data_IF_427016057646
#
_entry.id   IF_427016057646
#
_cell.length_a   1.000
_cell.length_b   1.000
_cell.length_c   1.000
_cell.angle_alpha   90.00
_cell.angle_beta   90.00
_cell.angle_gamma   90.00
#
_symmetry.space_group_name_H-M   'P 1'
#
loop_
_entity.id
_entity.type
_entity.pdbx_description
1 polymer ?
#
# COMPACT_ATOMS: atom_id res chain seq x y z
N UNK A 1 -23.10 17.14 5.58
CA UNK A 1 -22.59 17.05 4.73
C UNK A 1 -21.17 17.90 4.51
N UNK A 2 -20.58 17.68 5.24
CA UNK A 2 -18.80 18.17 5.64
C UNK A 2 -18.12 18.11 4.26
N UNK A 3 -17.98 19.74 3.69
CA UNK A 3 -17.18 19.51 2.33
C UNK A 3 -15.96 19.67 2.81
N UNK A 4 -15.36 18.75 2.49
CA UNK A 4 -14.03 18.84 2.37
C UNK A 4 -12.83 19.54 1.83
N UNK A 5 -12.39 20.19 2.55
CA UNK A 5 -11.68 21.58 1.91
C UNK A 5 -10.92 20.95 0.74
N UNK A 6 -10.16 20.06 0.44
CA UNK A 6 -9.75 20.02 -0.81
C UNK A 6 -10.70 20.01 -2.15
N UNK A 7 -11.52 20.16 -1.66
CA UNK A 7 -12.60 20.38 -2.84
C UNK A 7 -12.56 21.82 -3.60
N UNK A 8 -11.76 22.75 -3.40
CA UNK A 8 -11.46 24.24 -3.72
C UNK A 8 -10.77 24.27 -5.11
N UNK A 9 -9.60 23.44 -4.95
CA UNK A 9 -8.80 23.59 -5.96
C UNK A 9 -8.21 22.61 -6.67
N UNK A 10 -8.76 21.62 -8.10
CA UNK A 10 -7.77 21.06 -8.92
C UNK A 10 -7.64 19.52 -8.90
N UNK A 11 -6.85 18.90 -7.49
CA UNK A 11 -6.43 17.83 -7.95
C UNK A 11 -7.18 16.50 -6.87
N UNK A 12 -6.93 15.42 -7.35
CA UNK A 12 -7.81 14.35 -6.44
C UNK A 12 -6.74 13.28 -6.08
N UNK A 13 -5.69 12.75 -5.62
CA UNK A 13 -4.87 11.65 -5.41
C UNK A 13 -6.06 10.38 -5.77
N UNK A 14 -5.03 9.16 -6.59
CA UNK A 14 -5.50 8.01 -6.40
C UNK A 14 -5.65 7.65 -5.09
N UNK A 15 -6.71 6.84 -4.73
CA UNK A 15 -6.37 6.10 -3.65
C UNK A 15 -7.03 4.82 -3.54
N UNK A 16 -6.04 3.58 -2.38
CA UNK A 16 -6.62 2.18 -2.28
C UNK A 16 -7.62 2.85 -0.94
N UNK A 17 -9.26 2.90 -0.73
CA UNK A 17 -9.91 2.73 0.56
C UNK A 17 -10.10 1.58 0.72
N UNK A 18 -9.65 1.68 1.96
CA UNK A 18 -9.98 0.28 2.70
C UNK A 18 -11.07 0.06 2.76
N UNK A 19 -12.29 -0.58 1.74
CA UNK A 19 -13.10 -1.12 2.21
C UNK A 19 -13.64 -1.42 4.24
N UNK A 20 -14.71 -0.99 4.60
CA UNK A 20 -15.02 -2.36 5.62
C UNK A 20 -15.66 -3.05 4.91
N UNK A 21 -15.65 -4.74 5.33
CA UNK A 21 -16.03 -5.61 4.31
C UNK A 21 -17.38 -5.21 4.96
N UNK A 22 -18.21 -4.78 3.85
CA UNK A 22 -19.37 -4.19 3.98
C UNK A 22 -20.16 -5.97 4.35
N UNK A 23 -21.52 -5.81 4.90
CA UNK A 23 -21.99 -6.97 5.40
C UNK A 23 -22.74 -8.11 4.28
N UNK A 24 -22.43 -7.25 2.73
CA UNK A 24 -22.59 -7.86 1.42
C UNK A 24 -21.54 -8.68 0.88
N UNK A 25 -20.46 -8.58 0.92
CA UNK A 25 -19.50 -9.35 0.70
C UNK A 25 -18.69 -9.78 2.22
N UNK A 26 -18.75 -11.08 2.56
CA UNK A 26 -18.37 -11.82 3.67
C UNK A 26 -16.84 -12.14 3.39
N UNK A 27 -16.01 -11.28 2.57
CA UNK A 27 -14.49 -11.83 2.38
C UNK A 27 -13.93 -10.72 3.15
N UNK A 28 -13.53 -10.94 4.08
CA UNK A 28 -12.63 -11.20 5.05
C UNK A 28 -11.66 -11.21 5.12
N UNK A 29 -11.06 -11.87 3.71
CA UNK A 29 -9.73 -12.07 3.25
C UNK A 29 -9.16 -10.75 1.90
N UNK A 30 -10.37 -10.53 1.19
CA UNK A 30 -10.26 -9.34 0.48
C UNK A 30 -8.65 -8.67 0.41
N UNK A 31 -8.10 -8.53 -1.46
CA UNK A 31 -7.19 -7.86 -1.63
C UNK A 31 -7.62 -7.00 -2.39
N UNK A 32 -7.01 -5.51 -2.63
CA UNK A 32 -7.24 -4.57 -3.02
C UNK A 32 -5.92 -4.09 -3.84
N UNK A 33 -5.77 -3.09 -4.89
CA UNK A 33 -4.91 -2.57 -4.99
C UNK A 33 -5.21 -1.77 -6.43
N UNK A 34 -4.58 -0.23 -6.64
CA UNK A 34 -4.66 0.78 -7.86
C UNK A 34 -3.65 0.94 -8.41
N UNK A 35 -2.84 1.35 -9.26
CA UNK A 35 -2.21 1.74 -10.17
C UNK A 35 -2.57 3.50 -10.99
N UNK A 36 -1.19 4.13 -10.83
CA UNK A 36 -0.84 5.04 -11.60
C UNK A 36 0.20 5.60 -12.47
N UNK A 37 0.35 5.73 -13.76
CA UNK A 37 1.21 6.03 -14.68
C UNK A 37 1.98 7.46 -14.34
N UNK A 38 2.83 7.52 -14.26
CA UNK A 38 4.13 8.39 -14.19
C UNK A 38 4.32 9.39 -15.48
N UNK A 39 3.17 10.13 -16.02
CA UNK A 39 3.51 10.91 -17.11
C UNK A 39 3.80 12.57 -17.06
N UNK A 40 3.35 13.42 -17.47
CA UNK A 40 3.67 14.63 -17.47
C UNK A 40 2.77 15.84 -16.55
N UNK A 41 2.27 14.47 -15.61
CA UNK A 41 1.33 15.87 -14.40
C UNK A 41 1.97 14.97 -13.01
N UNK A 42 2.01 15.82 -11.83
CA UNK A 42 1.66 15.78 -10.64
C UNK A 42 0.84 14.69 -10.29
N UNK A 43 1.29 13.37 -9.80
CA UNK A 43 0.76 12.25 -9.25
C UNK A 43 0.30 12.15 -7.75
N UNK A 44 -0.81 11.74 -6.91
CA UNK A 44 -0.40 10.79 -6.16
C UNK A 44 -1.25 9.51 -5.91
N UNK A 45 -0.68 8.31 -5.11
CA UNK A 45 -1.69 7.34 -4.75
C UNK A 45 -0.89 7.12 -3.22
N UNK A 46 -2.15 6.56 -2.46
CA UNK A 46 -2.08 6.41 -1.41
C UNK A 46 -2.82 5.54 -0.25
N UNK A 47 -2.88 4.90 0.31
CA UNK A 47 -3.82 4.19 1.31
C UNK A 47 -4.34 4.96 3.02
N UNK A 48 -5.22 4.47 3.03
CA UNK A 48 -5.49 5.25 3.98
C UNK A 48 -6.04 4.03 5.63
N UNK A 49 -5.73 3.88 6.43
CA UNK A 49 -6.46 2.76 7.42
C UNK A 49 -6.31 1.56 7.54
N UNK A 50 -4.77 1.41 7.55
CA UNK A 50 -4.15 0.20 8.19
C UNK A 50 -4.10 -0.07 9.14
N UNK A 51 -4.80 -0.63 10.00
CA UNK A 51 -4.69 -0.84 11.63
C UNK A 51 -4.44 -2.67 11.78
N UNK A 52 -3.52 -3.18 10.54
CA UNK A 52 -3.04 -4.39 11.03
C UNK A 52 -2.94 -5.14 9.50
N UNK A 53 -3.23 -3.98 8.84
CA UNK A 53 -2.68 -4.76 7.64
C UNK A 53 -1.81 -4.81 6.82
N UNK A 54 -1.18 -5.35 5.80
CA UNK A 54 -0.34 -5.09 4.70
C UNK A 54 -0.19 -4.84 3.60
N UNK A 55 0.60 -3.70 3.19
CA UNK A 55 0.39 -2.95 2.17
C UNK A 55 1.36 -3.20 1.02
N UNK A 56 1.24 -3.12 -0.15
CA UNK A 56 2.95 -3.23 -0.70
C UNK A 56 3.08 -2.15 -1.89
N UNK A 57 4.04 -0.88 -2.21
CA UNK A 57 4.12 -0.38 -3.14
C UNK A 57 4.86 -0.68 -3.97
N UNK A 58 4.59 -1.00 -5.10
CA UNK A 58 5.49 -1.27 -6.27
C UNK A 58 6.07 0.51 -7.23
N UNK A 59 6.78 0.96 -7.34
CA UNK A 59 7.42 2.37 -7.76
C UNK A 59 8.57 1.96 -9.17
N UNK A 60 8.37 2.88 -10.15
CA UNK A 60 9.22 3.07 -11.03
C UNK A 60 9.50 4.28 -11.35
N UNK A 61 10.17 4.68 -12.39
CA UNK A 61 10.03 5.93 -13.62
C UNK A 61 8.36 5.97 -13.84
N UNK A 62 7.87 4.87 -14.21
CA UNK A 62 6.67 4.94 -15.57
C UNK A 62 5.83 5.14 -14.62
N UNK A 63 5.34 4.39 -13.39
CA UNK A 63 4.06 4.78 -12.52
C UNK A 63 4.66 3.71 -10.82
N UNK A 64 3.49 3.50 -10.64
CA UNK A 64 3.51 3.02 -9.08
C UNK A 64 2.25 2.20 -9.13
N UNK A 65 2.43 1.03 -8.51
CA UNK A 65 0.94 0.14 -8.27
C UNK A 65 1.18 0.01 -6.92
N UNK A 66 0.31 0.32 -6.03
CA UNK A 66 -0.18 -0.26 -4.71
C UNK A 66 -1.15 -0.97 -4.25
N UNK A 67 -1.02 -2.34 -3.66
CA UNK A 67 -1.93 -2.89 -2.93
C UNK A 67 -2.25 -3.05 -1.39
N UNK A 68 -3.11 -3.11 -1.13
CA UNK A 68 -3.60 -3.88 0.13
C UNK A 68 -4.63 -4.88 0.61
N UNK A 69 -3.53 -5.46 1.71
CA UNK A 69 -3.91 -6.94 2.00
C UNK A 69 -4.77 -7.06 3.40
N UNK A 70 -5.94 -7.49 3.90
CA UNK A 70 -6.05 -7.56 5.12
C UNK A 70 -5.28 -9.06 6.03
N UNK A 71 -5.27 -8.36 7.13
CA UNK A 71 -4.22 -8.90 8.11
C UNK A 71 -4.84 -10.17 8.32
N UNK A 72 -5.77 -11.12 8.34
CA UNK A 72 -6.81 -12.10 8.11
C UNK A 72 -5.63 -13.19 7.26
N UNK A 73 -5.39 -12.51 6.27
CA UNK A 73 -4.66 -13.32 4.93
C UNK A 73 -3.34 -13.88 5.61
N UNK A 74 -2.81 -12.97 6.70
CA UNK A 74 -1.44 -13.58 7.18
C UNK A 74 -1.22 -14.28 8.97
N UNK A 75 -2.33 -13.86 9.41
CA UNK A 75 -2.85 -14.73 10.42
C UNK A 75 -2.92 -16.62 10.28
N UNK A 76 -1.83 -17.30 10.47
CA UNK A 76 -1.54 -18.49 10.22
C UNK A 76 -2.59 -19.17 11.20
N UNK A 77 -2.92 -18.83 12.12
CA UNK A 77 -3.91 -19.74 13.06
C UNK A 77 -5.42 -19.75 13.13
N UNK A 78 -5.66 -19.14 11.71
CA UNK A 78 -7.23 -18.48 11.19
C UNK A 78 -7.27 -18.61 9.51
N UNK A 79 -6.33 -19.09 8.96
CA UNK A 79 -6.08 -18.92 7.58
C UNK A 79 -5.23 -20.59 7.18
N UNK A 80 -5.45 -21.23 5.97
CA UNK A 80 -4.77 -21.73 5.17
C UNK A 80 -3.94 -21.31 4.79
N UNK A 81 -2.54 -22.19 4.53
CA UNK A 81 -1.85 -21.73 3.76
C UNK A 81 -2.05 -21.78 2.42
N UNK A 82 -3.05 -21.99 1.89
CA UNK A 82 -3.64 -21.89 0.36
C UNK A 82 -4.43 -21.23 0.34
N UNK A 83 -4.55 -20.18 1.01
CA UNK A 83 -5.44 -18.97 1.13
C UNK A 83 -4.77 -17.98 1.18
N UNK A 84 -3.66 -17.76 1.78
CA UNK A 84 -2.07 -16.75 2.17
C UNK A 84 -1.68 -17.01 -0.13
N UNK A 85 -1.45 -18.18 -0.37
CA UNK A 85 -1.09 -18.52 -1.71
C UNK A 85 -1.49 -17.74 -2.55
N UNK A 86 -2.79 -17.85 -2.70
CA UNK A 86 -3.71 -17.24 -3.53
C UNK A 86 -4.52 -15.94 -3.48
N UNK A 87 -4.80 -15.58 -2.57
CA UNK A 87 -5.18 -14.28 -1.87
C UNK A 87 -3.82 -13.12 -2.06
N UNK A 88 -2.90 -13.21 -1.46
CA UNK A 88 -1.73 -12.25 -1.22
C UNK A 88 -0.76 -12.59 -2.68
N UNK A 89 0.04 -14.06 -3.14
CA UNK A 89 0.74 -14.13 -3.97
C UNK A 89 0.23 -14.47 -5.43
N UNK A 90 -1.49 -15.39 -5.20
CA UNK A 90 -1.82 -15.47 -6.86
C UNK A 90 -2.92 -13.96 -7.47
N UNK A 91 -3.76 -13.29 -6.62
CA UNK A 91 -4.66 -12.48 -6.92
C UNK A 91 -3.55 -11.55 -7.40
N UNK A 92 -3.60 -10.69 -6.17
CA UNK A 92 -2.28 -9.39 -6.42
C UNK A 92 -1.35 -9.23 -7.97
N UNK A 93 -1.11 -10.33 -8.30
CA UNK A 93 -0.12 -10.51 -9.12
C UNK A 93 -0.39 -10.56 -10.72
N UNK A 94 -1.88 -10.99 -10.86
CA UNK A 94 -2.64 -11.18 -12.34
C UNK A 94 -3.44 -10.18 -12.31
N UNK A 95 -4.47 -9.38 -11.81
CA UNK A 95 -4.92 -8.62 -11.45
C UNK A 95 -6.52 -9.02 -12.26
N UNK A 96 -7.61 -8.51 -12.05
CA UNK A 96 -9.10 -9.02 -13.08
C UNK A 96 -9.50 -8.62 -14.03
N UNK A 97 -9.97 -9.35 -15.25
CA UNK A 97 -10.65 -8.48 -15.89
C UNK A 97 -11.49 -7.82 -16.41
N UNK A 98 -12.57 -6.58 -17.32
CA UNK A 98 -13.60 -6.18 -17.16
C UNK A 98 -14.71 -7.42 -17.01
N UNK A 99 -15.76 -7.47 -16.50
CA UNK A 99 -16.80 -7.80 -16.41
C UNK A 99 -16.72 -9.15 -15.04
N UNK A 100 -15.73 -9.32 -14.49
CA UNK A 100 -15.02 -9.73 -13.16
C UNK A 100 -15.54 -8.46 -12.14
N UNK A 101 -16.52 -9.19 -11.11
CA UNK A 101 -16.85 -8.39 -9.69
C UNK A 101 -15.68 -7.55 -9.35
N UNK A 102 -14.72 -8.35 -8.81
CA UNK A 102 -13.30 -7.76 -8.23
C UNK A 102 -12.79 -6.21 -8.92
N UNK A 103 -13.12 -6.71 -10.76
CA UNK A 103 -12.06 -5.35 -11.62
C UNK A 103 -11.71 -4.21 -11.08
N UNK A 104 -13.07 -3.71 -10.13
CA UNK A 104 -12.74 -2.58 -9.69
C UNK A 104 -12.36 -1.97 -8.42
N UNK A 105 -11.73 -3.04 -8.22
CA UNK A 105 -10.88 -3.19 -6.83
C UNK A 105 -9.61 -3.56 -6.92
N UNK A 106 -9.21 -4.23 -8.22
CA UNK A 106 -7.68 -4.60 -9.02
C UNK A 106 -7.25 -5.23 -9.93
N UNK A 107 -7.77 -4.44 -10.74
CA UNK A 107 -7.74 -4.16 -12.28
C UNK A 107 -6.68 -4.81 -12.93
N UNK A 108 -5.29 -4.27 -12.38
CA UNK A 108 -4.18 -4.73 -12.82
C UNK A 108 -3.48 -5.52 -11.30
N UNK A 109 -3.23 -6.64 -12.31
CA UNK A 109 -1.83 -7.40 -11.40
C UNK A 109 -0.71 -6.53 -11.45
N UNK A 110 0.30 -6.94 -10.18
CA UNK A 110 1.70 -6.30 -9.78
C UNK A 110 2.83 -6.62 -11.46
N UNK A 111 2.40 -7.64 -11.57
CA UNK A 111 3.71 -8.64 -12.75
C UNK A 111 3.00 -8.44 -14.48
N UNK A 112 1.77 -8.08 -14.12
CA UNK A 112 0.83 -7.35 -15.37
C UNK A 112 1.83 -6.33 -15.78
N UNK A 113 1.60 -5.24 -14.80
CA UNK A 113 2.85 -4.15 -15.46
C UNK A 113 4.09 -3.67 -15.89
N UNK A 114 4.23 -5.34 -15.79
CA UNK A 114 5.77 -5.66 -15.96
C UNK A 114 6.03 -6.05 -17.31
N UNK A 115 5.43 -7.15 -17.54
CA UNK A 115 5.68 -7.84 -18.45
C UNK A 115 4.58 -8.02 -19.72
N UNK A 116 3.74 -7.57 -19.46
CA UNK A 116 2.56 -7.50 -20.98
C UNK A 116 2.43 -6.28 -21.87
N UNK A 117 2.82 -6.19 -22.35
CA UNK A 117 2.96 -5.04 -23.72
C UNK A 117 1.81 -4.98 -24.49
N UNK A 118 0.90 -5.94 -24.55
CA UNK A 118 -0.46 -6.31 -25.19
C UNK A 118 -1.34 -5.10 -23.99
N UNK A 119 -1.19 -4.79 -22.90
CA UNK A 119 -1.86 -3.94 -22.11
C UNK A 119 -1.65 -2.73 -22.51
N UNK A 120 -0.81 -2.00 -23.38
CA UNK A 120 -0.05 -0.67 -23.90
C UNK A 120 0.71 -0.18 -22.95
N UNK A 121 0.52 1.24 -21.97
CA UNK A 121 1.65 1.83 -21.17
C UNK A 121 1.58 1.15 -20.03
N UNK A 122 0.30 0.62 -19.57
CA UNK A 122 0.45 -0.20 -18.17
C UNK A 122 1.30 -1.21 -17.97
N UNK A 123 1.24 -2.35 -19.28
CA UNK A 123 1.83 -3.39 -19.22
C UNK A 123 3.18 -3.62 -19.34
N UNK A 124 4.02 -2.45 -18.86
CA UNK A 124 5.38 -1.91 -19.18
C UNK A 124 5.99 -0.85 -18.37
N UNK A 125 5.20 -0.72 -17.48
CA UNK A 125 5.24 0.43 -16.47
C UNK A 125 6.67 -0.39 -15.64
N UNK A 126 6.58 -1.14 -14.99
CA UNK A 126 7.56 -1.97 -13.88
C UNK A 126 8.88 -2.57 -15.43
N UNK A 127 8.81 -2.23 -16.53
CA UNK A 127 9.70 -2.81 -17.47
C UNK A 127 9.71 -3.71 -18.04
N UNK A 128 10.32 -4.34 -18.88
CA UNK A 128 9.81 -5.47 -19.86
C UNK A 128 11.58 -5.54 -20.37
N UNK A 129 12.49 -6.72 -20.68
CA UNK A 129 13.79 -6.92 -20.92
C UNK A 129 14.17 -6.66 -22.14
N UNK A 130 12.46 -6.35 -23.40
CA UNK A 130 12.46 -6.10 -25.00
C UNK A 130 12.22 -4.53 -25.25
N UNK A 131 12.35 -4.15 -24.17
CA UNK A 131 12.54 -2.07 -23.81
C UNK A 131 14.26 -1.73 -24.15
N UNK A 132 14.16 -1.29 -25.60
CA UNK A 132 15.18 -0.57 -25.59
C UNK A 132 15.58 0.39 -24.41
N UNK A 133 15.19 0.85 -23.83
CA UNK A 133 15.44 1.91 -22.55
C UNK A 133 14.92 1.06 -20.98
N UNK A 134 14.88 -0.20 -21.24
CA UNK A 134 14.86 -1.09 -19.98
C UNK A 134 15.70 -0.46 -18.87
N UNK A 135 15.53 0.28 -17.75
CA UNK A 135 16.64 0.26 -16.77
C UNK A 135 15.80 0.33 -15.63
N UNK A 136 16.48 -1.30 -14.99
CA UNK A 136 15.85 -1.49 -13.59
C UNK A 136 16.00 -0.26 -12.44
N UNK A 137 15.09 0.23 -12.42
CA UNK A 137 14.66 1.33 -10.99
C UNK A 137 13.81 0.93 -10.51
N UNK A 138 12.98 -0.35 -10.91
CA UNK A 138 11.68 -0.66 -9.83
C UNK A 138 12.55 -0.74 -8.65
N UNK A 139 11.68 -0.01 -7.62
CA UNK A 139 11.44 -0.17 -6.08
C UNK A 139 10.21 -1.11 -5.60
N UNK A 140 10.58 -1.48 -4.43
CA UNK A 140 9.26 -2.45 -3.88
C UNK A 140 8.77 -2.08 -2.14
N UNK A 141 8.36 -1.39 -2.00
CA UNK A 141 8.41 -1.54 0.08
C UNK A 141 6.89 -2.09 0.43
N UNK A 142 7.17 -3.23 1.39
CA UNK A 142 6.43 -4.00 2.02
C UNK A 142 6.41 -3.22 3.59
N UNK A 143 4.96 -2.43 3.15
CA UNK A 143 4.32 -2.22 4.77
C UNK A 143 3.82 -2.86 5.41
N UNK A 144 3.93 -3.46 6.76
CA UNK A 144 3.43 -4.39 7.74
C UNK A 144 3.51 -3.97 8.98
N UNK A 145 2.54 -4.35 9.72
CA UNK A 145 2.19 -4.07 11.00
C UNK A 145 3.82 -4.27 11.85
N UNK A 146 3.60 -3.80 13.27
CA UNK A 146 4.43 -4.57 14.34
C UNK A 146 3.54 -5.06 14.84
N UNK A 147 3.85 -6.43 15.95
CA UNK A 147 3.29 -6.82 16.98
C UNK A 147 2.57 -5.78 17.72
N UNK A 148 1.26 -5.74 18.20
CA UNK A 148 0.87 -4.85 18.86
C UNK A 148 0.63 -5.69 20.13
N UNK A 149 0.99 -4.26 20.78
CA UNK A 149 0.94 -3.84 22.47
C UNK A 149 -0.29 -4.81 22.77
N UNK A 150 0.20 -5.19 24.24
CA UNK A 150 -0.91 -6.15 25.24
C UNK A 150 -1.31 -4.47 26.48
N UNK A 151 -2.77 -5.15 26.66
CA UNK A 151 -3.52 -4.02 27.56
C UNK A 151 -2.72 -4.67 28.86
N UNK A 152 -2.17 -5.33 29.59
CA UNK A 152 -2.36 -6.03 30.61
C UNK A 152 -0.20 -6.25 30.61
N UNK A 153 0.09 -6.25 31.80
CA UNK A 153 1.57 -6.66 31.90
C UNK A 153 1.34 -8.34 32.38
N UNK A 154 2.39 -8.60 32.63
CA UNK A 154 2.46 -9.90 33.15
C UNK A 154 2.41 -10.80 33.94
N UNK A 155 1.85 -9.84 35.04
CA UNK A 155 1.20 -9.85 36.42
C UNK A 155 -0.58 -9.33 36.25
N UNK A 156 -1.21 -9.48 34.80
CA UNK A 156 -2.55 -8.96 34.26
C UNK A 156 -2.85 -7.42 35.19
N UNK A 157 -1.57 -7.02 35.14
CA UNK A 157 -2.46 -5.15 35.67
C UNK A 157 -2.41 -4.37 34.18
N UNK A 158 -3.89 -3.54 34.23
CA UNK A 158 -4.06 -3.00 32.82
C UNK A 158 -2.98 -2.05 32.96
N UNK A 159 -2.38 -1.72 31.24
CA UNK A 159 -1.13 -0.97 30.94
C UNK A 159 -2.04 0.20 30.82
N UNK A 160 -1.69 1.94 31.09
CA UNK A 160 -2.26 2.97 31.09
C UNK A 160 -2.14 3.12 29.05
N UNK A 161 -2.88 3.79 28.34
CA UNK A 161 -3.09 3.93 27.02
C UNK A 161 -2.06 4.87 26.52
N UNK A 162 -1.19 5.90 26.97
CA UNK A 162 0.32 6.39 26.79
C UNK A 162 1.21 5.08 26.19
N UNK A 163 1.09 4.22 27.01
CA UNK A 163 1.96 2.73 27.04
C UNK A 163 1.36 1.83 25.81
N UNK A 164 0.45 1.37 25.79
CA UNK A 164 -0.43 0.72 24.86
C UNK A 164 -0.36 1.30 23.64
N UNK A 165 -0.71 2.42 23.36
CA UNK A 165 -0.65 3.53 22.29
C UNK A 165 0.70 4.20 21.46
N UNK A 166 1.80 3.68 22.46
CA UNK A 166 3.38 4.21 22.38
C UNK A 166 3.79 4.10 20.78
N UNK A 167 3.50 4.99 19.54
CA UNK A 167 4.09 4.99 18.19
C UNK A 167 5.44 4.32 17.89
N UNK A 168 6.57 4.20 19.22
CA UNK A 168 7.89 3.90 19.18
C UNK A 168 7.64 2.20 19.55
N UNK A 169 6.88 1.55 19.73
CA UNK A 169 6.30 -0.05 20.88
C UNK A 169 6.89 -0.58 19.49
N UNK A 170 7.40 -1.86 19.81
CA UNK A 170 8.20 -2.81 19.09
C UNK A 170 8.67 -2.49 17.86
N UNK A 171 9.82 -1.47 17.53
CA UNK A 171 9.71 -0.80 16.68
C UNK A 171 11.14 -1.69 15.97
N UNK A 172 10.63 -1.98 14.63
CA UNK A 172 11.70 -2.76 14.05
C UNK A 172 11.24 -4.70 13.75
N UNK A 173 10.14 -4.92 14.68
CA UNK A 173 9.58 -6.20 14.65
C UNK A 173 8.88 -6.07 13.68
N UNK A 174 8.58 -7.44 13.18
CA UNK A 174 7.59 -7.86 12.19
C UNK A 174 6.40 -8.51 12.82
N UNK A 175 5.38 -8.43 12.84
CA UNK A 175 4.12 -9.42 13.34
C UNK A 175 4.16 -10.36 12.40
N UNK A 176 4.34 -10.40 10.79
CA UNK A 176 4.30 -11.91 10.13
C UNK A 176 5.56 -12.06 9.65
N UNK A 177 7.05 -12.47 9.74
CA UNK A 177 8.27 -12.36 9.43
C UNK A 177 8.19 -12.77 8.05
N UNK A 178 7.48 -14.54 8.54
CA UNK A 178 7.56 -15.66 7.54
C UNK A 178 6.80 -14.99 6.26
N UNK A 179 5.76 -14.88 6.24
CA UNK A 179 4.71 -14.25 5.23
C UNK A 179 5.25 -13.43 4.38
N UNK A 180 5.95 -12.64 5.24
CA UNK A 180 6.43 -10.82 4.57
C UNK A 180 8.13 -12.00 3.70
N UNK A 181 8.52 -12.37 4.53
CA UNK A 181 9.83 -13.17 3.64
C UNK A 181 9.27 -14.08 2.15
N UNK A 182 8.09 -15.01 2.29
CA UNK A 182 7.54 -15.71 1.11
C UNK A 182 6.75 -14.08 0.16
N UNK A 183 6.42 -13.20 0.31
CA UNK A 183 5.67 -12.51 -0.28
C UNK A 183 6.86 -11.90 -1.14
N UNK A 184 7.89 -11.03 -0.54
CA UNK A 184 9.32 -10.52 -0.82
C UNK A 184 10.11 -11.69 -1.88
N UNK A 185 9.71 -12.96 -1.62
CA UNK A 185 10.57 -14.21 -2.41
C UNK A 185 9.64 -14.30 -3.93
N UNK A 186 8.56 -14.19 -3.61
CA UNK A 186 7.44 -14.14 -4.91
C UNK A 186 7.99 -13.18 -6.01
N UNK A 187 7.81 -11.86 -5.59
CA UNK A 187 8.52 -10.28 -6.10
C UNK A 187 9.83 -10.55 -6.93
N UNK A 188 10.49 -11.52 -6.03
CA UNK A 188 11.98 -11.45 -6.80
C UNK A 188 11.89 -12.50 -7.53
N UNK A 189 11.03 -13.45 -7.40
CA UNK A 189 11.15 -14.66 -8.65
C UNK A 189 10.32 -14.05 -9.36
N UNK A 190 9.69 -13.39 -9.53
CA UNK A 190 9.13 -12.34 -11.14
C UNK A 190 9.85 -11.25 -11.69
N UNK A 191 10.70 -10.68 -10.79
CA UNK A 191 11.67 -9.20 -11.50
C UNK A 191 13.21 -9.31 -11.16
N UNK A 192 13.49 -10.52 -10.27
CA UNK A 192 14.93 -10.80 -10.63
C UNK A 192 14.98 -10.71 -9.09
N UNK A 193 16.71 -11.41 -8.63
CA UNK A 193 16.72 -11.47 -7.20
C UNK A 193 17.30 -10.29 -6.26
N UNK A 194 18.07 -9.68 -7.76
CA UNK A 194 18.55 -8.17 -7.46
C UNK A 194 17.00 -7.00 -6.85
N UNK A 195 15.84 -7.38 -7.40
CA UNK A 195 15.14 -6.41 -6.86
C UNK A 195 14.90 -5.79 -5.48
N UNK A 196 14.76 -4.84 -5.80
CA UNK A 196 15.14 -3.73 -4.17
C UNK A 196 13.61 -3.35 -3.59
N UNK A 197 13.70 -4.47 -2.56
CA UNK A 197 12.79 -4.86 -1.49
C UNK A 197 12.94 -4.06 -0.15
N UNK A 198 12.22 -3.24 -0.10
CA UNK A 198 12.44 -2.67 1.45
C UNK A 198 11.03 -2.69 2.59
N UNK A 199 10.95 -3.40 3.20
CA UNK A 199 10.75 -3.73 4.36
C UNK A 199 10.23 -2.94 5.74
N UNK A 200 9.17 -2.08 5.69
CA UNK A 200 8.93 -1.26 6.37
C UNK A 200 7.84 -1.63 7.89
N UNK A 201 8.30 -1.52 9.14
CA UNK A 201 6.94 -2.02 10.30
C UNK A 201 6.49 -0.60 10.57
N UNK A 202 5.01 -0.49 10.57
CA UNK A 202 4.52 0.35 11.09
C UNK A 202 3.74 0.31 12.44
N UNK A 203 3.53 0.85 13.63
CA UNK A 203 2.48 0.81 14.17
C UNK A 203 1.21 0.91 14.31
N UNK A 204 0.25 -0.36 14.23
CA UNK A 204 -0.86 -0.40 14.01
C UNK A 204 -1.54 0.22 15.22
N UNK A 205 -2.52 1.04 14.87
CA UNK A 205 -3.58 2.08 15.87
C UNK A 205 -4.47 0.92 16.46
N UNK A 206 -4.57 0.89 17.82
CA UNK A 206 -5.34 0.33 18.78
C UNK A 206 -6.51 1.08 19.27
N UNK A 207 -7.66 -0.18 19.59
CA UNK A 207 -8.72 0.92 20.93
C UNK A 207 -8.06 1.28 21.79
N UNK A 208 -8.37 2.60 22.24
CA UNK A 208 -8.23 3.31 23.56
C UNK A 208 -9.08 2.14 24.70
N UNK A 209 -8.07 2.21 25.57
CA UNK A 209 -9.57 1.71 26.74
C UNK A 209 -10.68 1.57 26.47
N UNK A 210 -11.41 3.18 26.77
CA UNK A 210 -12.51 3.27 26.66
C UNK A 210 -13.62 2.07 25.60
N UNK A 211 -12.78 2.58 24.76
CA UNK A 211 -13.98 2.39 23.24
C UNK A 211 -13.38 0.33 23.35
N UNK A 212 -12.52 0.02 23.71
CA UNK A 212 -12.07 -1.34 23.94
C UNK A 212 -12.92 -1.94 25.04
N UNK A 213 -13.55 -1.72 25.99
CA UNK A 213 -14.33 -1.63 27.24
C UNK A 213 -16.09 -2.02 26.60
N UNK A 214 -16.00 -0.80 25.36
CA UNK A 214 -17.46 -0.24 24.56
C UNK A 214 -17.58 -2.01 23.84
N UNK A 215 -16.74 -2.15 23.53
CA UNK A 215 -16.70 -2.84 22.23
C UNK A 215 -16.42 -4.38 22.75
N UNK A 216 -16.06 -4.59 23.69
CA UNK A 216 -16.17 -5.64 24.76
C UNK A 216 -17.32 -6.13 25.47
N UNK A 217 -18.26 -5.66 25.56
CA UNK A 217 -19.58 -5.13 25.87
C UNK A 217 -20.59 -5.19 24.67
N UNK A 218 -20.28 -5.58 23.37
CA UNK A 218 -20.96 -5.18 22.19
C UNK A 218 -21.45 -3.80 22.19
N UNK A 219 -20.91 -2.63 22.87
CA UNK A 219 -21.80 -1.29 22.52
C UNK A 219 -21.15 -0.68 21.43
N UNK A 220 -20.14 -1.29 21.04
CA UNK A 220 -19.67 -0.80 19.43
C UNK A 220 -19.98 -1.38 18.76
N UNK A 221 -20.60 -1.53 17.25
CA UNK A 221 -20.73 -2.22 16.05
C UNK A 221 -19.50 -2.33 15.50
N UNK A 222 -19.20 -3.34 14.61
CA UNK A 222 -17.63 -3.88 14.08
C UNK A 222 -17.32 -2.28 12.97
N UNK A 223 -18.35 -1.75 12.36
CA UNK A 223 -18.52 -0.33 11.53
C UNK A 223 -17.92 0.84 12.55
N UNK A 224 -18.47 1.07 13.60
CA UNK A 224 -17.43 1.83 15.04
C UNK A 224 -16.27 1.43 15.16
N UNK A 225 -15.69 0.15 15.20
CA UNK A 225 -14.67 -0.40 15.45
C UNK A 225 -13.43 -0.35 14.39
N UNK A 226 -14.08 -0.25 13.39
CA UNK A 226 -13.75 -0.13 11.97
C UNK A 226 -12.63 1.96 11.85
N UNK A 227 -14.17 2.18 12.21
CA UNK A 227 -13.80 3.73 12.45
C UNK A 227 -12.86 4.26 13.21
N UNK A 228 -12.77 3.76 14.10
CA UNK A 228 -12.10 4.34 15.30
C UNK A 228 -10.22 3.72 14.98
N UNK A 229 -10.42 2.17 14.36
CA UNK A 229 -8.99 1.64 14.23
C UNK A 229 -8.23 2.63 13.06
N UNK A 230 -9.00 2.60 11.49
CA UNK A 230 -8.94 2.85 10.40
C UNK A 230 -8.21 4.58 10.47
N UNK A 231 -8.69 5.00 11.67
CA UNK A 231 -8.68 6.41 11.93
C UNK A 231 -9.22 7.12 10.56
N UNK A 232 -10.33 7.04 10.38
CA UNK A 232 -11.60 7.73 9.11
C UNK A 232 -11.45 9.35 8.98
N UNK A 233 -11.30 9.77 10.47
CA UNK A 233 -10.78 11.54 10.46
C UNK A 233 -9.65 11.87 10.38
N UNK A 234 -8.86 11.02 9.89
CA UNK A 234 -7.20 11.49 9.68
C UNK A 234 -6.39 12.35 11.15
N UNK A 235 -6.98 11.73 12.09
CA UNK A 235 -6.76 12.99 13.38
C UNK A 235 -5.09 12.16 13.57
N UNK A 236 -4.58 11.28 13.18
CA UNK A 236 -3.26 10.82 13.33
C UNK A 236 -2.51 10.67 11.80
N UNK A 237 -1.53 10.34 12.02
CA UNK A 237 -0.24 9.58 10.98
C UNK A 237 -0.59 8.25 10.55
N UNK A 238 -0.81 7.16 11.53
CA UNK A 238 -1.13 5.76 11.75
C UNK A 238 -1.13 5.43 10.51
N UNK A 239 -0.79 4.42 10.27
CA UNK A 239 -1.50 3.25 8.97
C UNK A 239 -1.68 4.30 8.04
N UNK A 240 -1.35 5.15 7.28
CA UNK A 240 -1.45 5.83 5.84
C UNK A 240 0.07 5.81 5.54
N UNK A 241 -0.37 5.87 4.36
CA UNK A 241 1.05 5.64 3.27
C UNK A 241 0.59 6.70 2.46
N UNK A 242 1.50 7.57 1.56
CA UNK A 242 1.20 8.29 0.54
C UNK A 242 2.50 8.73 -0.51
N UNK A 243 2.69 7.80 -1.31
CA UNK A 243 3.26 7.98 -2.70
C UNK A 243 2.92 9.33 -3.67
N UNK A 244 4.10 10.10 -3.35
CA UNK A 244 4.18 11.67 -4.26
C UNK A 244 4.90 11.36 -5.51
N UNK A 245 4.68 11.78 -7.03
CA UNK A 245 5.30 11.95 -7.87
C UNK A 245 5.10 13.67 -8.16
N UNK A 246 6.54 13.87 -9.10
CA UNK A 246 6.33 15.39 -9.49
C UNK A 246 7.52 14.94 -10.74
N UNK A 247 7.28 15.84 -12.13
CA UNK A 247 7.57 15.40 -13.45
C UNK A 247 8.63 16.59 -13.43
N UNK A 248 9.70 16.26 -13.84
CA UNK A 248 10.74 17.46 -14.51
C UNK A 248 9.70 18.92 -14.84
N UNK A 249 10.19 19.85 -14.26
CA UNK A 249 9.87 20.90 -15.07
C UNK A 249 10.37 21.66 -16.36
N UNK A 250 11.97 20.97 -16.96
CA UNK A 250 12.83 21.14 -17.56
C UNK A 250 13.25 19.70 -18.27
N UNK A 251 13.71 19.98 -19.64
CA UNK A 251 14.32 18.79 -19.77
C UNK A 251 16.17 18.76 -19.36
N UNK A 252 16.41 19.71 -18.61
CA UNK A 252 17.66 19.48 -17.72
C UNK A 252 16.85 19.49 -16.10
N UNK A 253 16.19 19.10 -15.79
CA UNK A 253 15.58 18.65 -14.37
C UNK A 253 15.05 17.25 -14.37
N UNK A 254 15.36 16.73 -13.56
CA UNK A 254 14.81 15.40 -12.62
C UNK A 254 13.29 15.11 -12.33
N UNK A 255 12.61 14.14 -12.82
CA UNK A 255 11.36 14.03 -11.86
C UNK A 255 12.01 13.43 -10.43
N UNK A 256 10.92 13.27 -9.76
CA UNK A 256 10.78 12.80 -8.34
C UNK A 256 10.29 12.08 -8.39
N UNK A 257 10.15 11.15 -6.66
CA UNK A 257 9.22 10.62 -6.04
C UNK A 257 9.17 10.64 -5.01
N UNK A 258 8.32 10.56 -3.92
CA UNK A 258 8.77 10.46 -2.25
C UNK A 258 7.57 10.01 -1.82
N UNK A 259 8.35 8.61 -1.23
CA UNK A 259 6.64 7.85 -0.01
C UNK A 259 6.92 8.19 1.17
N UNK A 260 5.81 8.53 1.90
CA UNK A 260 5.73 9.00 3.01
C UNK A 260 5.11 7.46 3.26
N UNK A 261 5.40 6.85 4.89
CA UNK A 261 4.86 6.06 5.66
C UNK A 261 4.71 6.53 6.87
N UNK A 262 3.00 6.83 7.59
CA UNK A 262 2.88 7.66 8.91
C UNK A 262 3.36 9.14 8.67
N UNK A 263 4.16 9.56 9.80
CA UNK A 263 4.79 10.76 9.27
C UNK A 263 6.43 10.47 9.24
N UNK A 264 7.07 9.58 8.91
CA UNK A 264 8.26 9.75 8.13
C UNK A 264 8.35 9.54 6.68
N UNK A 265 9.53 10.13 5.53
CA UNK A 265 9.93 10.12 4.54
C UNK A 265 10.76 9.03 4.49
N UNK A 266 10.79 8.08 3.53
CA UNK A 266 10.76 6.49 3.41
C UNK A 266 11.76 6.38 2.55
N UNK A 267 11.39 6.73 1.04
CA UNK A 267 12.05 6.65 -0.24
C UNK A 267 11.87 7.70 -1.02
N UNK A 268 12.96 8.46 -1.54
CA UNK A 268 13.04 9.82 -2.26
C UNK A 268 13.92 9.03 -3.63
N UNK A 269 13.45 9.30 -4.55
CA UNK A 269 14.52 9.57 -6.04
C UNK A 269 14.25 10.48 -6.58
N UNK A 270 15.40 10.97 -7.38
CA UNK A 270 15.49 11.78 -8.77
C UNK A 270 15.95 11.07 -9.71
N UNK A 271 14.77 11.19 -11.03
CA UNK A 271 15.71 9.93 -12.16
C UNK A 271 14.82 10.94 -13.28
N UNK A 272 15.68 10.90 -14.89
CA UNK A 272 15.21 11.45 -15.81
C UNK A 272 14.17 10.12 -16.38
N UNK A 273 13.21 11.14 -15.85
CA UNK A 273 11.48 10.57 -16.16
C UNK A 273 11.19 11.61 -17.38
N UNK A 274 11.72 10.98 -18.69
CA UNK A 274 11.41 11.66 -19.81
C UNK A 274 9.77 12.16 -20.15
N UNK A 275 9.58 12.96 -20.07
CA UNK A 275 8.00 13.46 -20.49
C UNK A 275 8.37 13.13 -21.58
N UNK A 276 6.38 12.21 -21.84
CA UNK A 276 6.19 11.28 -23.02
C UNK A 276 7.13 11.46 -24.31
N UNK A 277 7.18 10.54 -24.70
CA UNK A 277 8.44 10.22 -26.21
C UNK A 277 7.55 11.10 -27.26
N UNK A 278 7.04 11.86 -27.18
CA UNK A 278 6.09 13.17 -27.99
C UNK A 278 7.10 14.51 -27.49
N UNK A 279 7.94 14.57 -26.70
CA UNK A 279 8.37 15.92 -26.21
C UNK A 279 10.24 15.09 -26.37
N UNK A 280 10.45 13.81 -26.14
CA UNK A 280 12.05 13.86 -26.65
C UNK A 280 12.28 14.09 -27.99
N UNK A 281 11.37 14.62 -28.95
CA UNK A 281 11.68 15.34 -30.19
C UNK A 281 12.31 16.56 -29.98
N UNK A 282 12.19 17.22 -28.69
CA UNK A 282 12.31 18.46 -28.33
C UNK A 282 13.36 19.07 -27.53
N UNK A 283 13.50 18.19 -26.39
CA UNK A 283 15.30 18.24 -25.89
C UNK A 283 16.61 18.14 -27.08
N UNK A 284 17.09 18.92 -27.01
CA UNK A 284 18.28 19.16 -28.31
C UNK A 284 19.16 17.65 -27.49
N UNK A 285 19.85 17.02 -28.37
CA UNK A 285 20.92 15.68 -27.80
C UNK A 285 22.58 16.53 -27.76
#
# INVERSE_FOLDING_TARGET
>A
MELNPGSIVGYKPKTVDIMVPDERAEDHYMTTSTWVAFKDNVEAIGIRGIFGCTAVVFVSRRGAWVGHFWESNFQSDTVPEEEFAFRVLHEPKLGYREGHWKHQYHEYGWAELGFYPQLGDPGVMFGNAGDKYYEADLRVFIVTPRPRGKYKDENNIPLPDDVVHDINRNAGQLQFPGKIQRLSQEIKNVYGEDTKIEVIDYAAKLLKKEDLDLAMENKLTGAQIFHLQADSDFREARGKLLLQYQPAKTCADLASWRLWVENQAIGVSCGHIAANTERLNTCPS
#
